data_IF_992048035907
#
_entry.id   IF_992048035907
#
_cell.length_a   1.000
_cell.length_b   1.000
_cell.length_c   1.000
_cell.angle_alpha   90.00
_cell.angle_beta   90.00
_cell.angle_gamma   90.00
#
_symmetry.space_group_name_H-M   'P 1'
#
loop_
_entity.id
_entity.type
_entity.pdbx_description
1 polymer ?
#
# COMPACT_ATOMS: atom_id res chain seq x y z
N UNK A 1 -9.13 -44.38 1.36
CA UNK A 1 -8.53 -43.06 2.34
C UNK A 1 -8.29 -41.91 1.85
N UNK A 2 -8.43 -41.16 2.34
CA UNK A 2 -8.56 -39.77 2.40
C UNK A 2 -7.23 -38.84 2.77
N UNK A 3 -6.81 -37.96 1.97
CA UNK A 3 -6.71 -36.48 2.34
C UNK A 3 -6.51 -35.30 1.21
N UNK A 4 -7.69 -34.55 0.85
CA UNK A 4 -7.82 -33.35 0.19
C UNK A 4 -6.77 -32.45 1.15
N UNK A 5 -5.66 -32.07 0.75
CA UNK A 5 -4.94 -30.91 0.75
C UNK A 5 -5.64 -29.13 0.59
N UNK A 6 -6.46 -29.10 1.19
CA UNK A 6 -7.19 -27.61 1.63
C UNK A 6 -5.83 -26.82 1.64
N UNK A 7 -5.13 -26.23 0.46
CA UNK A 7 -4.19 -25.23 0.28
C UNK A 7 -5.42 -23.87 0.71
N UNK A 8 -5.08 -23.56 1.88
CA UNK A 8 -5.91 -22.25 2.18
C UNK A 8 -5.56 -21.13 1.14
N UNK A 9 -6.73 -21.01 0.11
CA UNK A 9 -6.39 -19.65 -0.40
C UNK A 9 -6.64 -18.41 -0.01
N UNK A 10 -5.51 -17.72 0.83
CA UNK A 10 -5.44 -16.07 1.05
C UNK A 10 -6.54 -15.25 0.19
N UNK A 11 -7.11 -14.89 0.30
CA UNK A 11 -8.06 -14.00 -0.45
C UNK A 11 -8.20 -12.83 0.26
N UNK A 12 -7.11 -11.98 0.28
CA UNK A 12 -6.66 -10.95 0.93
C UNK A 12 -5.95 -9.87 -0.17
N UNK A 13 -7.15 -9.05 -0.95
CA UNK A 13 -6.63 -8.06 -1.54
C UNK A 13 -5.65 -6.49 -0.99
N UNK A 14 -4.23 -7.23 -0.88
CA UNK A 14 -3.12 -6.37 -1.11
C UNK A 14 -2.10 -6.84 -1.42
N UNK A 15 -1.49 -6.76 -2.52
CA UNK A 15 0.29 -7.11 -2.55
C UNK A 15 0.56 -6.06 -1.89
N UNK A 16 0.49 -6.49 -0.55
CA UNK A 16 1.76 -6.36 0.54
C UNK A 16 3.12 -6.71 -0.57
N UNK A 17 3.71 -6.36 -1.35
CA UNK A 17 5.11 -6.51 -1.89
C UNK A 17 6.32 -6.07 -0.96
N UNK A 18 6.58 -8.06 -0.63
CA UNK A 18 7.52 -8.33 0.14
C UNK A 18 9.16 -7.21 -0.36
N UNK A 19 9.23 -6.11 -0.02
CA UNK A 19 10.01 -4.84 -0.63
C UNK A 19 10.54 -4.25 0.98
N UNK A 20 9.77 -4.65 2.36
CA UNK A 20 10.68 -4.35 3.41
C UNK A 20 11.36 -4.59 3.82
N UNK A 21 12.74 -5.33 3.21
CA UNK A 21 13.49 -5.93 3.28
C UNK A 21 14.62 -5.27 2.39
N UNK A 22 14.84 -4.26 1.67
CA UNK A 22 15.54 -3.17 1.18
C UNK A 22 15.92 -2.29 2.20
N UNK A 23 17.25 -3.00 3.18
CA UNK A 23 18.01 -2.24 4.18
C UNK A 23 18.77 -1.20 3.20
N UNK A 24 18.46 -0.28 2.27
CA UNK A 24 19.18 0.36 1.38
C UNK A 24 17.99 2.12 1.50
N UNK A 25 18.98 3.22 1.62
CA UNK A 25 18.49 4.16 1.47
C UNK A 25 16.78 4.45 0.51
N UNK A 26 15.86 5.02 1.20
CA UNK A 26 14.50 4.92 1.15
C UNK A 26 14.55 5.79 -0.08
N UNK A 27 14.04 5.08 -1.32
CA UNK A 27 13.89 5.15 -2.81
C UNK A 27 12.45 6.21 -2.69
N UNK A 28 12.97 7.39 -3.38
CA UNK A 28 11.17 8.20 -3.33
C UNK A 28 10.65 8.05 -4.67
N UNK A 29 11.16 6.95 -5.58
CA UNK A 29 9.87 5.94 -6.23
C UNK A 29 9.53 5.29 -6.23
N UNK A 30 9.71 4.89 -5.10
CA UNK A 30 8.96 3.71 -4.17
C UNK A 30 7.82 4.34 -3.20
N UNK A 31 8.22 5.47 -2.75
CA UNK A 31 7.63 6.29 -2.06
C UNK A 31 6.20 6.55 -3.28
N UNK A 32 6.25 7.26 -3.76
CA UNK A 32 5.36 7.57 -4.70
C UNK A 32 4.49 6.16 -5.50
N UNK A 33 4.92 4.94 -5.77
CA UNK A 33 4.33 3.74 -5.79
C UNK A 33 3.31 3.58 -4.91
N UNK A 34 3.81 3.54 -3.60
CA UNK A 34 3.16 3.62 -2.39
C UNK A 34 1.84 4.49 -2.40
N UNK A 35 2.18 5.39 -2.83
CA UNK A 35 1.03 6.44 -2.76
C UNK A 35 -0.23 6.47 -3.50
N UNK A 36 0.59 5.97 -4.93
CA UNK A 36 -0.43 5.80 -6.24
C UNK A 36 -1.36 4.44 -5.96
N UNK A 37 -0.69 4.07 -5.02
CA UNK A 37 -1.32 2.49 -4.76
C UNK A 37 -2.25 2.77 -3.76
N UNK A 38 -2.09 2.93 -2.97
CA UNK A 38 -3.21 3.33 -1.43
C UNK A 38 -3.86 4.10 -2.35
N UNK A 39 -3.87 5.13 -2.82
CA UNK A 39 -4.97 6.18 -3.24
C UNK A 39 -6.19 5.42 -4.43
N UNK A 40 -5.59 4.85 -5.34
CA UNK A 40 -6.41 4.02 -5.81
C UNK A 40 -6.97 2.67 -5.11
N UNK A 41 -6.45 2.38 -4.32
CA UNK A 41 -7.47 1.45 -3.30
C UNK A 41 -8.60 2.22 -2.28
N UNK A 42 -8.35 3.68 -1.90
CA UNK A 42 -9.20 4.10 -1.37
C UNK A 42 -10.49 4.48 -2.26
N UNK A 43 -10.03 4.86 -3.57
CA UNK A 43 -11.28 5.58 -4.52
C UNK A 43 -12.09 4.10 -5.15
N UNK A 44 -11.01 2.62 -4.91
CA UNK A 44 -11.73 1.59 -5.50
C UNK A 44 -12.99 1.26 -4.26
N UNK A 45 -12.75 1.48 -2.74
CA UNK A 45 -13.16 1.21 -1.68
C UNK A 45 -14.73 1.71 -2.09
N UNK A 46 -14.53 3.33 -2.03
CA UNK A 46 -15.61 4.17 -2.37
C UNK A 46 -16.86 3.74 -2.90
N UNK A 47 -15.99 2.81 -4.87
CA UNK A 47 -17.26 2.80 -5.84
C UNK A 47 -17.91 1.35 -5.44
N UNK A 48 -17.22 0.91 -4.42
CA UNK A 48 -17.85 -0.36 -3.86
C UNK A 48 -19.48 0.02 -3.74
N UNK A 49 -20.77 -1.01 -3.91
CA UNK A 49 -22.00 -0.92 -3.70
C UNK A 49 -22.37 -0.16 -2.16
N UNK A 50 -21.42 -0.74 -0.96
CA UNK A 50 -21.45 -0.42 0.35
C UNK A 50 -20.02 -0.10 0.25
N UNK A 51 -19.97 1.06 0.33
CA UNK A 51 -18.41 2.04 0.42
C UNK A 51 -18.08 1.56 1.73
N UNK A 52 -16.92 1.33 1.45
CA UNK A 52 -15.75 0.98 2.50
C UNK A 52 -15.01 2.16 3.45
N UNK A 53 -16.07 3.07 3.53
CA UNK A 53 -15.31 4.12 4.37
C UNK A 53 -14.20 4.19 5.26
N UNK A 54 -14.43 3.16 6.56
CA UNK A 54 -13.02 3.41 7.50
C UNK A 54 -11.76 2.61 6.56
N UNK A 55 -11.73 1.76 5.52
CA UNK A 55 -11.05 1.15 4.79
C UNK A 55 -10.44 2.23 3.69
N UNK A 56 -10.96 3.08 3.41
CA UNK A 56 -10.72 3.80 2.45
C UNK A 56 -9.68 5.48 3.60
N UNK A 57 -10.52 5.68 4.05
CA UNK A 57 -9.61 6.49 5.24
C UNK A 57 -8.36 5.65 5.70
N UNK A 58 -8.29 4.52 6.13
CA UNK A 58 -6.84 4.36 6.59
C UNK A 58 -5.91 4.29 5.04
N UNK A 59 -6.92 3.55 3.82
CA UNK A 59 -5.64 4.31 2.42
C UNK A 59 -5.59 5.53 2.50
N UNK A 60 -6.24 6.65 2.44
CA UNK A 60 -5.84 7.66 2.18
C UNK A 60 -4.52 8.04 3.48
N UNK A 61 -4.55 8.08 4.48
CA UNK A 61 -3.73 7.99 5.78
C UNK A 61 -2.53 7.34 5.30
N UNK A 62 -2.56 6.14 4.87
CA UNK A 62 -1.32 5.74 4.35
C UNK A 62 -0.63 6.22 2.68
N UNK A 63 -1.11 6.74 1.98
CA UNK A 63 -0.63 7.28 0.98
C UNK A 63 -0.20 8.55 1.32
N UNK A 64 -0.86 9.53 2.67
CA UNK A 64 -0.75 10.71 3.22
C UNK A 64 1.02 10.44 3.74
N UNK A 65 0.98 9.66 4.42
CA UNK A 65 1.93 9.21 4.79
C UNK A 65 3.27 9.04 4.07
N UNK A 66 2.72 8.07 2.87
CA UNK A 66 4.34 8.28 1.70
C UNK A 66 4.65 9.58 1.22
N UNK A 67 3.81 10.04 0.70
CA UNK A 67 4.09 11.42 0.00
C UNK A 67 4.74 12.64 1.52
N UNK A 68 4.59 12.31 2.62
CA UNK A 68 5.43 12.95 3.63
C UNK A 68 6.89 12.83 3.51
N UNK A 69 6.96 11.11 3.37
CA UNK A 69 8.27 10.69 2.97
C UNK A 69 8.83 11.10 2.03
N UNK A 70 7.86 10.92 0.45
CA UNK A 70 8.78 11.41 -0.44
C UNK A 70 9.04 13.00 -0.71
N UNK A 71 8.57 13.64 -0.09
CA UNK A 71 8.90 14.80 0.68
C UNK A 71 10.52 15.43 1.43
N UNK A 72 10.14 14.59 2.49
CA UNK A 72 11.35 14.60 3.01
C UNK A 72 12.71 14.14 2.50
N UNK A 73 12.44 12.86 1.03
CA UNK A 73 13.85 12.29 0.70
C UNK A 73 13.98 13.39 -0.72
N UNK A 74 13.31 13.90 -1.05
CA UNK A 74 13.36 15.47 -2.08
C UNK A 74 13.98 16.43 -1.86
N UNK A 75 13.62 17.01 -0.43
CA UNK A 75 14.40 18.35 0.36
C UNK A 75 15.87 17.77 1.10
N UNK A 76 15.31 16.55 1.83
CA UNK A 76 17.00 15.83 1.85
C UNK A 76 18.10 15.18 0.82
N UNK A 77 17.72 15.55 -0.43
CA UNK A 77 18.70 15.72 -1.43
C UNK A 77 19.40 17.23 -2.07
N UNK A 78 18.90 17.88 -1.32
CA UNK A 78 19.26 19.43 -1.99
C UNK A 78 20.05 20.27 -0.79
N UNK A 79 20.79 19.10 -0.03
CA UNK A 79 22.10 19.80 0.97
C UNK A 79 23.46 19.32 0.29
#
# INVERSE_FOLDING_TARGET
>A
MTALHLVASPSGATPTSPQGARLGTPDPMQAFADAHNALSMAAYYLRQPAANVPGATRKTVQALAALRRLDGLVQGGAV
#
